data_IF_262742689985
#
_entry.id   IF_262742689985
#
_cell.length_a   1.000
_cell.length_b   1.000
_cell.length_c   1.000
_cell.angle_alpha   90.00
_cell.angle_beta   90.00
_cell.angle_gamma   90.00
#
_symmetry.space_group_name_H-M   'P 1'
#
loop_
_entity.id
_entity.type
_entity.pdbx_description
1 polymer ?
#
# COMPACT_ATOMS: atom_id res chain seq x y z
N UNK A 1 32.92 -2.28 6.33
CA UNK A 1 31.54 -1.92 6.81
C UNK A 1 30.15 -0.35 6.69
N UNK A 2 30.83 0.13 6.58
CA UNK A 2 30.39 1.69 6.54
C UNK A 2 29.87 1.92 5.28
N UNK A 3 30.29 0.79 4.08
CA UNK A 3 29.92 1.17 2.55
C UNK A 3 28.73 0.04 2.17
N UNK A 4 28.08 -0.40 3.20
CA UNK A 4 27.36 -1.97 2.84
C UNK A 4 26.24 -1.59 3.07
N UNK A 5 25.90 -0.46 4.29
CA UNK A 5 25.03 0.00 4.78
C UNK A 5 24.58 1.62 3.88
N UNK A 6 25.32 2.06 3.49
CA UNK A 6 25.41 3.36 2.73
C UNK A 6 24.42 2.83 1.38
N UNK A 7 24.94 1.86 0.83
CA UNK A 7 24.45 0.77 -0.28
C UNK A 7 22.91 0.65 -0.38
N UNK A 8 22.38 0.09 0.85
CA UNK A 8 21.07 0.17 0.78
C UNK A 8 20.39 1.43 1.28
N UNK A 9 20.91 2.17 1.82
CA UNK A 9 20.10 3.59 1.90
C UNK A 9 19.89 4.18 0.53
N UNK A 10 21.06 4.03 -0.86
CA UNK A 10 21.22 4.61 -2.18
C UNK A 10 20.40 4.46 -2.95
N UNK A 11 19.04 3.25 -2.69
CA UNK A 11 18.25 2.26 -3.57
C UNK A 11 17.02 3.10 -3.14
N UNK A 12 16.59 3.80 -2.36
CA UNK A 12 15.30 4.37 -1.55
C UNK A 12 15.19 6.28 -2.32
N UNK A 13 15.41 6.67 -3.13
CA UNK A 13 15.48 8.02 -3.81
C UNK A 13 15.20 7.74 -5.01
N UNK A 14 13.79 7.87 -5.53
CA UNK A 14 12.92 7.41 -6.73
C UNK A 14 11.86 8.72 -6.63
N UNK A 15 12.01 9.78 -7.08
CA UNK A 15 11.34 11.22 -7.41
C UNK A 15 10.09 11.16 -6.50
N UNK A 16 10.51 12.11 -5.48
CA UNK A 16 9.10 13.12 -5.04
C UNK A 16 9.14 14.42 -5.52
N UNK A 17 8.27 13.99 -7.11
CA UNK A 17 7.64 15.15 -7.86
C UNK A 17 6.77 15.66 -6.90
N UNK A 18 6.17 16.83 -6.41
CA UNK A 18 4.86 17.02 -5.80
C UNK A 18 4.05 17.70 -6.78
N UNK A 19 3.22 16.12 -6.79
CA UNK A 19 1.82 16.13 -8.01
C UNK A 19 0.78 17.03 -7.45
N UNK A 20 0.93 18.06 -7.81
CA UNK A 20 -0.18 19.15 -7.19
C UNK A 20 -1.06 18.79 -7.84
N UNK A 21 -2.04 18.78 -7.19
CA UNK A 21 -3.75 18.52 -8.26
C UNK A 21 -3.85 19.87 -8.65
N UNK A 22 -4.90 19.91 -9.53
CA UNK A 22 -5.20 21.54 -10.45
C UNK A 22 -7.03 21.25 -9.69
N UNK A 23 -6.87 22.37 -9.33
CA UNK A 23 -8.15 23.35 -8.92
C UNK A 23 -8.89 23.61 -10.12
N UNK A 24 -10.62 23.72 -10.19
CA UNK A 24 -10.90 24.49 -11.76
C UNK A 24 -12.53 24.75 -11.60
N UNK A 25 -12.61 26.21 -11.53
CA UNK A 25 -14.07 26.28 -11.39
C UNK A 25 -14.99 26.50 -12.45
N UNK A 26 -15.90 25.43 -12.20
CA UNK A 26 -16.96 24.84 -13.10
C UNK A 26 -18.31 25.69 -13.28
N UNK A 27 -18.33 26.65 -14.19
CA UNK A 27 -19.65 27.43 -14.39
C UNK A 27 -20.85 26.71 -14.62
N UNK A 28 -22.17 26.73 -14.06
CA UNK A 28 -22.72 26.01 -14.28
C UNK A 28 -23.40 26.10 -15.70
N UNK A 29 -23.45 27.81 -16.15
CA UNK A 29 -23.50 28.26 -17.32
C UNK A 29 -22.34 27.86 -18.80
N UNK A 30 -21.81 27.71 -18.84
CA UNK A 30 -21.05 27.39 -19.65
C UNK A 30 -20.93 25.81 -20.16
N UNK A 31 -20.57 25.62 -20.99
CA UNK A 31 -20.36 24.46 -21.72
C UNK A 31 -19.31 23.69 -21.99
N UNK A 32 -18.52 22.99 -22.00
CA UNK A 32 -17.34 22.23 -21.59
C UNK A 32 -16.03 23.42 -20.96
N UNK A 33 -16.42 23.57 -20.02
CA UNK A 33 -15.36 24.59 -19.32
C UNK A 33 -13.86 24.15 -19.45
N UNK A 34 -12.96 24.62 -19.86
CA UNK A 34 -11.64 24.14 -20.61
C UNK A 34 -10.63 23.87 -19.08
N UNK A 35 -9.83 23.07 -18.82
CA UNK A 35 -9.68 23.10 -17.42
C UNK A 35 -8.38 23.50 -17.29
N UNK A 36 -7.58 23.29 -18.68
CA UNK A 36 -5.63 23.57 -18.92
C UNK A 36 -5.09 22.20 -18.61
N UNK A 37 -5.81 21.45 -17.85
CA UNK A 37 -5.18 20.17 -17.83
C UNK A 37 -5.18 19.22 -19.35
N UNK A 38 -3.94 19.01 -19.92
CA UNK A 38 -3.80 18.19 -21.08
C UNK A 38 -3.68 16.40 -20.37
N UNK A 39 -4.20 15.85 -20.78
CA UNK A 39 -4.46 13.85 -20.18
C UNK A 39 -4.13 13.16 -21.08
N UNK A 40 -3.30 12.32 -20.70
CA UNK A 40 -3.35 11.16 -21.74
C UNK A 40 -3.79 9.93 -21.79
N UNK A 41 -4.40 9.34 -23.08
CA UNK A 41 -4.85 7.96 -23.21
C UNK A 41 -4.34 6.84 -22.07
N UNK A 42 -5.03 6.40 -21.28
CA UNK A 42 -4.60 5.27 -20.26
C UNK A 42 -3.97 5.58 -18.76
N UNK A 43 -3.73 6.71 -18.72
CA UNK A 43 -3.91 7.33 -16.99
C UNK A 43 -5.52 7.91 -16.71
N UNK A 44 -5.02 7.61 -15.51
CA UNK A 44 -6.17 7.43 -14.45
C UNK A 44 -5.95 8.94 -13.48
N UNK A 45 -7.36 9.52 -13.53
CA UNK A 45 -7.43 10.38 -12.74
C UNK A 45 -8.81 10.48 -11.71
N UNK A 46 -8.64 10.54 -10.36
CA UNK A 46 -9.46 11.22 -9.19
C UNK A 46 -9.88 12.73 -9.71
N UNK A 47 -11.41 12.92 -9.93
CA UNK A 47 -11.72 14.22 -10.06
C UNK A 47 -12.92 14.35 -9.05
N UNK A 48 -12.84 15.05 -8.32
CA UNK A 48 -13.93 15.47 -7.00
C UNK A 48 -14.22 16.78 -7.08
N UNK A 49 -15.66 17.14 -6.78
CA UNK A 49 -16.00 18.22 -6.78
C UNK A 49 -16.94 18.70 -5.61
N UNK A 50 -16.52 20.25 -4.98
CA UNK A 50 -17.80 20.90 -3.97
C UNK A 50 -18.28 22.20 -4.69
N UNK A 51 -19.41 22.44 -3.63
CA UNK A 51 -19.95 23.44 -4.11
C UNK A 51 -21.61 22.95 -4.49
N UNK A 52 -22.32 23.67 -5.07
CA UNK A 52 -23.55 24.10 -5.45
C UNK A 52 -23.91 24.64 -6.97
N UNK A 53 -24.99 24.07 -7.89
CA UNK A 53 -25.02 24.99 -8.87
C UNK A 53 -26.53 24.30 -9.22
N UNK A 54 -27.64 25.29 -10.26
CA UNK A 54 -29.12 25.23 -10.18
C UNK A 54 -29.27 25.52 -11.30
N UNK A 55 -30.36 24.63 -11.97
CA UNK A 55 -31.34 24.91 -13.29
C UNK A 55 -32.25 25.64 -12.98
N UNK A 56 -32.16 26.71 -13.76
CA UNK A 56 -33.40 27.46 -13.82
C UNK A 56 -33.87 27.91 -12.19
N UNK A 57 -35.15 27.72 -11.81
CA UNK A 57 -35.89 27.72 -10.58
C UNK A 57 -36.14 26.69 -10.11
N UNK A 58 -35.78 25.00 -10.31
CA UNK A 58 -35.43 24.46 -9.49
C UNK A 58 -34.28 24.41 -8.74
N UNK A 59 -34.16 23.63 -7.22
CA UNK A 59 -33.55 23.85 -6.30
C UNK A 59 -32.34 23.82 -6.55
N UNK A 60 -31.41 24.15 -5.69
CA UNK A 60 -29.41 23.81 -6.15
C UNK A 60 -29.46 22.33 -5.49
N UNK A 61 -27.92 22.09 -6.69
CA UNK A 61 -27.87 20.51 -6.22
C UNK A 61 -26.64 20.36 -6.32
N UNK A 62 -25.88 19.62 -5.78
CA UNK A 62 -25.13 18.53 -5.98
C UNK A 62 -24.31 18.64 -6.98
N UNK A 63 -22.79 17.61 -7.14
CA UNK A 63 -22.18 17.62 -8.60
C UNK A 63 -22.92 16.06 -9.12
N UNK A 64 -23.40 15.78 -7.99
CA UNK A 64 -24.46 14.40 -8.65
C UNK A 64 -25.59 14.53 -9.78
N UNK A 65 -26.03 16.01 -8.97
CA UNK A 65 -27.40 16.46 -10.22
C UNK A 65 -28.72 15.87 -9.23
N UNK A 66 -29.79 16.12 -9.81
CA UNK A 66 -30.67 15.85 -9.33
C UNK A 66 -31.39 14.06 -9.18
N UNK A 67 -32.14 13.60 -8.71
CA UNK A 67 -32.29 12.41 -8.01
C UNK A 67 -34.36 12.90 -8.48
N UNK A 68 -34.18 11.67 -9.15
CA UNK A 68 -36.02 11.63 -9.35
C UNK A 68 -36.43 13.21 -10.62
N UNK A 69 -37.23 12.45 -11.17
CA UNK A 69 -37.89 13.23 -12.53
C UNK A 69 -39.17 14.29 -11.73
N UNK A 70 -39.18 14.96 -13.25
CA UNK A 70 -40.57 16.06 -13.25
C UNK A 70 -40.91 15.79 -14.74
N UNK A 71 -42.18 15.74 -15.10
CA UNK A 71 -42.60 15.28 -16.23
C UNK A 71 -42.00 16.18 -17.00
N UNK A 72 -42.18 17.46 -16.60
CA UNK A 72 -41.04 18.45 -17.85
C UNK A 72 -39.74 17.96 -18.20
N UNK A 73 -38.25 17.29 -17.06
CA UNK A 73 -37.69 16.83 -17.46
C UNK A 73 -37.38 15.52 -18.54
N UNK A 74 -38.52 15.09 -18.72
CA UNK A 74 -38.83 14.11 -19.59
C UNK A 74 -38.20 13.66 -21.75
N UNK A 75 -38.50 15.17 -21.57
CA UNK A 75 -38.41 15.78 -23.41
C UNK A 75 -37.22 16.14 -23.01
N UNK A 76 -36.57 16.81 -22.09
CA UNK A 76 -35.29 17.35 -22.25
C UNK A 76 -34.28 16.31 -22.16
N UNK A 77 -34.90 14.88 -21.65
CA UNK A 77 -33.52 13.89 -21.23
C UNK A 77 -32.64 13.42 -22.58
N UNK A 78 -33.57 13.67 -24.07
CA UNK A 78 -33.00 13.07 -25.59
C UNK A 78 -31.57 13.84 -25.93
N UNK A 79 -31.54 15.37 -25.39
CA UNK A 79 -30.98 16.19 -25.52
C UNK A 79 -29.79 17.34 -24.78
N UNK A 80 -29.78 15.80 -23.64
CA UNK A 80 -28.18 16.00 -22.94
C UNK A 80 -26.84 15.74 -23.76
N UNK A 81 -26.07 15.99 -23.14
CA UNK A 81 -24.91 15.80 -23.85
C UNK A 81 -24.51 14.36 -23.69
N UNK A 82 -25.05 13.91 -21.85
CA UNK A 82 -25.23 12.22 -21.79
C UNK A 82 -26.41 11.71 -21.07
N UNK A 83 -27.75 11.21 -22.37
CA UNK A 83 -29.00 11.37 -21.66
C UNK A 83 -29.42 10.27 -20.32
N UNK A 84 -28.50 9.24 -20.32
CA UNK A 84 -28.39 8.23 -19.75
C UNK A 84 -28.07 8.64 -17.87
N UNK A 85 -27.69 9.28 -17.55
CA UNK A 85 -26.92 10.62 -16.67
C UNK A 85 -28.09 11.55 -16.29
N UNK A 86 -27.98 11.99 -14.60
CA UNK A 86 -28.36 13.08 -13.84
C UNK A 86 -28.57 14.34 -14.75
N UNK A 87 -29.72 14.97 -14.91
CA UNK A 87 -29.69 16.46 -14.84
C UNK A 87 -28.94 17.09 -13.87
N UNK A 88 -27.99 18.53 -14.10
CA UNK A 88 -27.09 18.88 -13.87
C UNK A 88 -26.02 17.98 -13.01
N UNK A 89 -25.68 16.57 -13.85
CA UNK A 89 -24.43 15.98 -13.30
C UNK A 89 -23.53 16.65 -13.19
N UNK A 90 -22.04 16.65 -12.94
CA UNK A 90 -20.99 16.88 -13.40
C UNK A 90 -20.54 15.74 -14.08
N UNK A 91 -19.66 16.64 -15.37
CA UNK A 91 -19.80 15.52 -16.64
C UNK A 91 -18.45 15.99 -17.12
N UNK A 92 -17.56 15.19 -17.95
CA UNK A 92 -16.03 15.34 -18.55
C UNK A 92 -16.41 15.12 -19.67
N UNK A 93 -15.07 15.68 -20.67
CA UNK A 93 -14.98 15.41 -21.79
C UNK A 93 -14.17 15.94 -22.49
N UNK A 94 -13.01 14.53 -23.12
CA UNK A 94 -11.64 14.85 -23.89
C UNK A 94 -11.96 14.39 -25.26
N UNK A 95 -12.05 15.50 -26.35
CA UNK A 95 -12.94 15.38 -27.99
C UNK A 95 -14.08 14.78 -27.88
N UNK A 96 -14.33 14.15 -28.01
CA UNK A 96 -15.88 13.43 -28.43
C UNK A 96 -16.05 12.71 -27.84
N UNK A 97 -15.14 11.60 -26.71
CA UNK A 97 -15.25 11.16 -25.51
C UNK A 97 -16.18 11.74 -23.98
N UNK A 98 -17.40 11.61 -23.96
CA UNK A 98 -18.16 12.09 -22.62
C UNK A 98 -18.05 11.42 -21.56
N UNK A 99 -17.89 11.38 -19.93
CA UNK A 99 -18.02 10.62 -19.26
C UNK A 99 -18.51 11.54 -18.09
N UNK A 100 -19.44 10.43 -16.97
CA UNK A 100 -20.41 10.81 -15.67
C UNK A 100 -18.93 10.98 -15.06
N UNK A 101 -19.02 12.03 -13.65
CA UNK A 101 -18.62 12.08 -12.37
C UNK A 101 -18.88 12.11 -11.51
N UNK A 102 -19.91 13.20 -10.91
CA UNK A 102 -20.47 13.68 -9.81
C UNK A 102 -19.85 14.12 -8.89
N UNK A 103 -19.86 13.72 -7.75
CA UNK A 103 -19.59 14.72 -7.07
C UNK A 103 -17.72 13.64 -6.47
N UNK A 104 -17.34 12.69 -7.04
CA UNK A 104 -15.98 11.69 -6.90
C UNK A 104 -16.22 10.96 -7.99
N UNK A 105 -14.92 10.44 -8.70
CA UNK A 105 -14.99 9.57 -9.40
C UNK A 105 -13.39 9.22 -9.97
N UNK A 106 -13.29 7.74 -9.79
CA UNK A 106 -12.07 7.57 -10.64
C UNK A 106 -12.03 7.36 -12.01
N UNK A 107 -11.41 8.17 -13.58
CA UNK A 107 -11.60 7.58 -14.81
C UNK A 107 -10.16 7.77 -15.30
N UNK A 108 -10.28 6.09 -16.04
CA UNK A 108 -8.79 6.08 -16.81
C UNK A 108 -9.78 6.75 -18.05
N UNK A 109 -8.16 7.70 -18.94
CA UNK A 109 -8.81 8.42 -20.22
C UNK A 109 -8.34 7.41 -21.23
N UNK A 110 -9.39 7.63 -21.60
CA UNK A 110 -9.78 6.64 -23.09
C UNK A 110 -9.26 7.67 -23.96
N UNK A 111 -8.86 8.77 -24.15
CA UNK A 111 -8.33 9.81 -25.23
C UNK A 111 -7.01 10.83 -24.64
N UNK A 112 -6.39 10.88 -25.33
CA UNK A 112 -5.31 12.20 -25.09
C UNK A 112 -6.17 13.40 -25.63
N UNK A 113 -6.14 14.27 -25.13
CA UNK A 113 -6.16 15.82 -25.30
C UNK A 113 -6.66 16.50 -23.45
N UNK A 114 -6.91 18.12 -23.77
CA UNK A 114 -7.85 18.65 -23.28
C UNK A 114 -8.54 18.22 -22.42
N UNK A 115 -8.79 18.16 -21.32
CA UNK A 115 -9.77 17.99 -20.24
C UNK A 115 -11.03 19.34 -20.03
N UNK A 116 -12.13 18.86 -20.22
CA UNK A 116 -13.11 19.61 -20.28
C UNK A 116 -14.29 19.43 -19.33
N UNK A 117 -14.78 20.11 -18.34
CA UNK A 117 -15.95 19.74 -17.56
C UNK A 117 -17.42 20.94 -18.04
N UNK A 118 -18.48 20.29 -17.23
CA UNK A 118 -19.87 20.77 -17.91
C UNK A 118 -20.68 20.11 -16.97
N UNK A 119 -21.80 21.08 -16.87
CA UNK A 119 -23.30 20.57 -16.43
C UNK A 119 -23.66 19.56 -17.14
N UNK A 120 -24.44 18.36 -17.25
CA UNK A 120 -25.48 17.29 -17.62
C UNK A 120 -26.61 18.31 -18.16
N UNK A 121 -26.24 18.96 -18.18
CA UNK A 121 -28.02 20.11 -18.65
C UNK A 121 -28.11 20.04 -20.19
N UNK A 122 -29.60 19.84 -20.86
CA UNK A 122 -29.93 19.92 -22.14
C UNK A 122 -29.27 21.47 -23.17
N UNK A 123 -28.68 20.57 -24.33
CA UNK A 123 -28.39 21.82 -25.42
C UNK A 123 -29.23 23.22 -25.49
N UNK A 124 -28.81 24.12 -25.92
CA UNK A 124 -29.30 25.83 -25.81
C UNK A 124 -29.93 25.91 -24.04
N UNK A 125 -29.51 25.22 -23.30
CA UNK A 125 -30.20 25.83 -21.71
C UNK A 125 -29.15 26.59 -21.06
N UNK A 126 -28.06 26.47 -20.92
CA UNK A 126 -26.99 26.71 -19.86
C UNK A 126 -27.35 27.67 -19.48
N UNK A 127 -27.64 28.89 -20.45
CA UNK A 127 -27.60 30.45 -19.81
C UNK A 127 -28.80 30.62 -18.69
N UNK A 128 -29.43 29.78 -18.53
CA UNK A 128 -30.47 30.00 -17.37
C UNK A 128 -29.93 29.22 -16.34
N UNK A 129 -28.83 28.85 -16.15
CA UNK A 129 -27.82 27.83 -14.56
C UNK A 129 -27.58 29.05 -14.30
N UNK A 130 -27.34 28.37 -12.86
CA UNK A 130 -26.36 29.38 -11.62
C UNK A 130 -25.53 28.39 -10.73
N UNK A 131 -25.10 28.93 -10.18
CA UNK A 131 -23.46 28.42 -9.22
C UNK A 131 -22.22 27.63 -10.24
N UNK A 132 -21.17 27.96 -9.40
CA UNK A 132 -20.39 27.07 -9.76
C UNK A 132 -20.06 26.01 -8.63
N UNK A 133 -19.18 24.93 -9.39
CA UNK A 133 -18.46 23.89 -9.06
C UNK A 133 -16.92 23.89 -8.36
N UNK A 134 -16.20 23.94 -7.58
CA UNK A 134 -15.09 23.55 -7.32
C UNK A 134 -14.74 22.27 -7.40
N UNK A 135 -13.90 22.07 -8.60
CA UNK A 135 -13.44 20.67 -9.37
C UNK A 135 -11.87 20.50 -8.96
N UNK A 136 -11.41 19.63 -8.21
CA UNK A 136 -10.20 18.72 -7.99
C UNK A 136 -9.58 17.97 -8.99
N UNK A 137 -8.65 17.89 -9.33
CA UNK A 137 -8.02 16.75 -10.71
C UNK A 137 -7.11 16.73 -10.47
N UNK A 138 -6.82 15.65 -9.77
CA UNK A 138 -5.35 14.45 -9.09
C UNK A 138 -5.00 13.60 -9.93
N UNK A 139 -4.20 13.46 -10.71
CA UNK A 139 -3.74 11.62 -11.14
C UNK A 139 -3.55 10.41 -10.47
N UNK A 140 -4.49 9.61 -9.90
CA UNK A 140 -4.52 8.38 -9.57
C UNK A 140 -3.00 7.72 -10.30
N UNK A 141 -2.28 7.45 -9.48
CA UNK A 141 -1.39 6.06 -9.47
C UNK A 141 -2.02 5.09 -9.85
N UNK A 142 -1.06 4.29 -10.49
CA UNK A 142 -1.95 3.08 -10.77
C UNK A 142 -1.71 2.15 -9.52
N UNK A 143 -3.26 2.65 -8.63
CA UNK A 143 -3.15 2.06 -7.32
C UNK A 143 -3.48 0.45 -7.82
N UNK A 144 -2.51 -0.45 -8.03
CA UNK A 144 -2.43 -1.78 -8.09
C UNK A 144 -3.06 -2.00 -6.91
N UNK A 145 -4.30 -2.09 -6.40
CA UNK A 145 -5.06 -2.68 -5.50
C UNK A 145 -6.70 -2.09 -5.16
N UNK A 146 -7.51 -3.29 -5.11
CA UNK A 146 -9.14 -2.90 -5.08
C UNK A 146 -9.46 -2.49 -3.73
N UNK A 147 -10.45 -1.58 -3.75
CA UNK A 147 -11.79 -1.13 -2.66
C UNK A 147 -11.42 -1.81 -1.65
N UNK A 148 -10.18 -0.93 -0.46
CA UNK A 148 -10.54 -1.66 0.60
C UNK A 148 -11.29 -0.41 1.57
N UNK A 149 -12.45 -1.34 2.28
CA UNK A 149 -13.17 -0.88 2.98
C UNK A 149 -12.55 -0.07 4.60
N UNK A 150 -12.13 0.88 5.05
CA UNK A 150 -11.73 0.99 6.57
C UNK A 150 -12.53 -0.04 6.99
N UNK A 151 -11.81 -0.42 7.88
CA UNK A 151 -12.20 -1.23 9.82
C UNK A 151 -11.53 -0.15 10.57
N UNK A 152 -11.81 0.21 11.38
CA UNK A 152 -11.56 1.24 12.63
C UNK A 152 -12.49 0.76 13.56
N UNK A 153 -11.60 0.36 14.94
CA UNK A 153 -12.67 0.19 15.90
C UNK A 153 -12.63 1.92 16.43
N UNK A 154 -14.23 2.14 17.13
CA UNK A 154 -14.68 3.47 17.35
C UNK A 154 -13.93 4.60 18.34
N UNK A 155 -12.54 3.96 18.84
CA UNK A 155 -11.93 4.47 19.81
C UNK A 155 -10.64 5.38 19.05
N UNK A 156 -10.21 4.98 17.63
CA UNK A 156 -9.10 5.33 17.05
C UNK A 156 -7.67 4.88 17.01
N UNK A 157 -7.98 3.54 17.50
CA UNK A 157 -6.82 2.61 17.79
C UNK A 157 -6.40 1.87 16.33
N UNK A 158 -5.27 1.92 15.53
CA UNK A 158 -4.67 1.06 14.38
C UNK A 158 -5.01 -0.43 14.36
N UNK A 159 -6.24 -0.93 13.60
CA UNK A 159 -6.32 -2.50 13.12
C UNK A 159 -5.65 -2.91 12.13
N UNK A 160 -4.87 -3.98 12.28
CA UNK A 160 -3.82 -4.71 11.32
C UNK A 160 -5.33 -4.92 10.06
N UNK A 161 -4.74 -5.17 8.58
CA UNK A 161 -5.43 -6.04 7.86
C UNK A 161 -5.75 -7.15 8.26
N UNK A 162 -4.97 -8.24 8.58
CA UNK A 162 -6.05 -9.44 9.27
C UNK A 162 -5.81 -9.31 9.94
N UNK A 163 -6.24 -8.32 11.32
CA UNK A 163 -6.63 -8.20 12.76
C UNK A 163 -7.25 -9.75 13.13
N UNK A 164 -8.67 -9.41 12.35
CA UNK A 164 -9.74 -10.47 12.88
C UNK A 164 -10.01 -11.67 11.68
N UNK A 165 -8.37 -12.12 11.23
CA UNK A 165 -8.31 -13.44 10.08
C UNK A 165 -7.89 -14.42 11.31
N UNK A 166 -8.61 -15.35 10.54
CA UNK A 166 -8.18 -17.07 10.97
C UNK A 166 -6.09 -16.79 11.44
N UNK A 167 -5.73 -17.34 12.40
CA UNK A 167 -4.30 -17.93 12.56
C UNK A 167 -4.03 -18.17 10.79
N UNK A 168 -4.01 -19.20 10.36
CA UNK A 168 -3.26 -20.06 9.33
C UNK A 168 -3.47 -19.03 8.33
N UNK A 169 -4.35 -18.45 8.03
CA UNK A 169 -3.65 -17.13 6.95
C UNK A 169 -2.76 -15.87 7.34
N UNK A 170 -3.09 -15.61 8.84
CA UNK A 170 -1.69 -15.06 8.99
C UNK A 170 -0.55 -15.52 8.93
N UNK A 171 -0.47 -17.20 9.52
CA UNK A 171 0.96 -17.94 9.05
C UNK A 171 0.87 -17.75 7.80
N UNK A 172 0.46 -18.25 7.12
CA UNK A 172 0.52 -18.10 5.42
C UNK A 172 0.96 -16.83 4.55
N UNK A 173 0.49 -15.42 5.18
CA UNK A 173 0.79 -14.54 4.40
C UNK A 173 2.00 -14.07 5.42
N UNK A 174 2.08 -14.36 6.76
CA UNK A 174 3.38 -13.95 7.30
C UNK A 174 5.12 -14.97 6.56
N UNK A 175 4.56 -16.03 6.35
CA UNK A 175 5.67 -17.07 5.93
C UNK A 175 5.89 -16.82 4.76
N UNK A 176 4.96 -16.40 3.63
CA UNK A 176 5.38 -15.72 2.11
C UNK A 176 6.12 -14.80 2.51
N UNK A 177 5.95 -13.95 3.40
CA UNK A 177 7.25 -12.32 3.55
C UNK A 177 8.08 -12.84 4.17
N UNK A 178 7.97 -13.73 4.92
CA UNK A 178 9.40 -14.15 5.78
C UNK A 178 10.43 -14.95 4.62
N UNK A 179 9.62 -16.19 3.96
CA UNK A 179 10.48 -16.28 2.73
C UNK A 179 10.53 -16.08 1.56
N UNK A 180 10.06 -14.57 1.42
CA UNK A 180 10.76 -13.74 0.70
C UNK A 180 11.76 -12.94 0.29
N UNK A 181 11.55 -12.31 2.27
CA UNK A 181 12.77 -11.73 2.05
C UNK A 181 14.13 -12.65 2.40
N UNK A 182 13.63 -14.08 3.08
CA UNK A 182 15.16 -14.56 2.76
C UNK A 182 15.72 -15.28 1.82
N UNK A 183 14.22 -15.37 0.30
CA UNK A 183 15.06 -15.44 -0.87
C UNK A 183 15.83 -14.80 -1.70
N UNK A 184 15.65 -12.96 -1.15
CA UNK A 184 16.42 -11.92 -1.68
C UNK A 184 17.91 -12.00 -0.83
N UNK A 185 17.47 -12.28 0.75
CA UNK A 185 18.42 -12.59 0.89
C UNK A 185 19.80 -13.41 0.75
N UNK A 186 19.36 -14.89 0.70
CA UNK A 186 20.10 -15.67 0.28
C UNK A 186 20.81 -15.06 -1.13
N UNK A 187 19.84 -14.61 -2.24
CA UNK A 187 20.40 -14.16 -3.88
C UNK A 187 21.44 -13.45 -3.22
N UNK A 188 20.88 -12.18 -2.99
CA UNK A 188 22.21 -10.96 -2.40
C UNK A 188 23.43 -12.20 -2.34
N UNK A 189 23.20 -12.61 -1.03
CA UNK A 189 24.71 -13.59 -0.31
C UNK A 189 25.45 -14.36 -1.52
N UNK A 190 24.87 -15.06 -2.14
CA UNK A 190 25.16 -15.48 -3.70
C UNK A 190 25.86 -14.91 -4.51
N UNK A 191 25.47 -13.70 -4.78
CA UNK A 191 26.07 -12.55 -5.59
C UNK A 191 27.12 -11.90 -5.16
N UNK A 192 27.19 -11.94 -3.54
CA UNK A 192 28.31 -11.16 -3.14
C UNK A 192 29.62 -11.80 -3.15
N UNK A 193 31.16 -11.35 -3.00
CA UNK A 193 32.30 -11.88 -3.43
C UNK A 193 32.70 -12.84 -1.53
N UNK A 194 33.61 -13.98 -2.32
CA UNK A 194 33.75 -14.62 -0.90
C UNK A 194 34.24 -14.34 0.15
N UNK A 195 34.61 -13.20 0.14
CA UNK A 195 35.06 -12.91 1.75
C UNK A 195 33.89 -12.19 2.60
N UNK A 196 33.31 -11.69 1.88
CA UNK A 196 31.49 -10.93 2.36
C UNK A 196 30.56 -12.07 2.66
N UNK A 197 30.49 -12.95 1.82
CA UNK A 197 29.64 -14.29 1.80
C UNK A 197 29.64 -15.37 2.57
N UNK A 198 31.37 -15.45 2.40
CA UNK A 198 31.62 -16.78 3.41
C UNK A 198 31.74 -17.99 2.02
N UNK A 199 31.04 -18.11 1.55
CA UNK A 199 30.47 -19.04 0.23
C UNK A 199 31.82 -18.92 -0.61
N UNK A 200 32.23 -20.10 -0.93
CA UNK A 200 33.27 -20.80 -2.18
C UNK A 200 32.59 -21.04 -3.20
N UNK A 201 33.53 -20.87 -4.25
CA UNK A 201 32.86 -21.75 -5.32
C UNK A 201 33.04 -23.22 -5.31
N UNK A 202 31.68 -23.89 -5.28
CA UNK A 202 31.64 -25.32 -5.01
C UNK A 202 30.50 -25.44 -4.10
N UNK A 203 30.37 -24.57 -2.96
CA UNK A 203 29.55 -24.62 -2.14
C UNK A 203 28.27 -24.85 -2.45
N UNK A 204 27.58 -24.64 -3.70
CA UNK A 204 26.47 -26.36 -3.80
C UNK A 204 26.32 -27.14 -4.00
N UNK A 205 27.54 -28.02 -4.16
CA UNK A 205 27.91 -28.80 -5.01
C UNK A 205 27.50 -30.18 -4.14
N UNK A 206 27.20 -29.96 -2.81
CA UNK A 206 27.29 -31.03 -1.47
C UNK A 206 25.77 -30.70 -1.17
N UNK A 207 24.94 -29.92 -1.67
CA UNK A 207 23.74 -29.69 -1.17
C UNK A 207 23.10 -30.63 -0.39
N UNK A 208 22.78 -31.68 -1.17
CA UNK A 208 21.89 -32.95 -0.99
C UNK A 208 22.67 -33.67 0.30
N UNK A 209 23.24 -34.27 0.10
CA UNK A 209 24.49 -34.85 1.72
C UNK A 209 24.64 -33.71 2.39
N UNK A 210 24.36 -32.53 2.34
CA UNK A 210 24.58 -31.31 3.72
C UNK A 210 22.90 -31.57 4.47
N UNK A 211 22.29 -31.38 3.74
CA UNK A 211 20.69 -31.43 4.36
C UNK A 211 20.32 -33.05 4.87
N UNK A 212 21.03 -34.42 4.35
CA UNK A 212 20.74 -35.38 4.90
C UNK A 212 21.49 -35.45 6.19
N UNK A 213 22.52 -34.82 6.42
CA UNK A 213 23.21 -34.73 7.56
C UNK A 213 22.87 -33.45 8.67
N UNK A 214 22.37 -32.30 8.27
CA UNK A 214 21.59 -31.76 9.20
C UNK A 214 20.08 -32.63 10.05
N UNK A 215 20.15 -33.27 9.31
CA UNK A 215 18.40 -34.36 9.70
C UNK A 215 18.78 -35.86 10.78
N UNK A 216 20.24 -36.42 10.76
CA UNK A 216 20.65 -37.41 10.90
C UNK A 216 21.89 -37.16 11.94
N UNK A 217 22.69 -36.25 12.00
CA UNK A 217 23.62 -35.17 13.12
C UNK A 217 23.11 -34.66 13.97
N UNK A 218 23.38 -33.91 15.56
CA UNK A 218 23.11 -33.13 16.19
C UNK A 218 23.49 -31.59 15.47
N UNK A 219 22.79 -30.46 15.75
CA UNK A 219 23.40 -28.99 15.85
C UNK A 219 24.89 -29.01 16.55
N UNK A 220 25.63 -27.91 15.93
CA UNK A 220 27.03 -27.95 16.38
C UNK A 220 26.96 -25.94 16.81
N UNK A 221 27.89 -25.85 17.65
CA UNK A 221 28.16 -24.37 17.87
C UNK A 221 28.90 -24.37 16.35
N UNK A 222 28.55 -23.26 15.69
CA UNK A 222 29.09 -22.50 14.82
C UNK A 222 30.52 -21.75 15.46
N UNK A 223 31.20 -21.04 14.09
CA UNK A 223 32.11 -19.95 14.07
C UNK A 223 31.98 -19.19 13.08
N UNK A 224 30.83 -18.71 13.28
CA UNK A 224 30.39 -17.26 12.73
C UNK A 224 30.84 -16.31 13.26
N UNK A 225 31.10 -14.96 12.21
CA UNK A 225 31.31 -14.15 12.82
C UNK A 225 30.42 -13.17 13.77
N UNK A 226 30.79 -12.68 15.10
CA UNK A 226 30.21 -12.62 16.43
C UNK A 226 28.85 -11.67 15.70
N UNK A 227 28.76 -10.49 15.50
CA UNK A 227 27.66 -9.75 14.97
C UNK A 227 26.68 -10.27 13.83
N UNK A 228 26.83 -11.45 13.44
CA UNK A 228 26.28 -12.54 12.45
C UNK A 228 25.05 -12.65 13.49
N UNK A 229 25.62 -13.67 14.53
CA UNK A 229 25.11 -14.81 15.45
C UNK A 229 24.22 -13.41 16.80
N UNK A 230 25.23 -12.32 16.74
CA UNK A 230 24.22 -11.74 18.08
C UNK A 230 23.66 -10.04 17.53
N UNK A 231 23.74 -10.16 15.95
CA UNK A 231 22.91 -8.92 16.01
C UNK A 231 21.76 -9.44 14.97
N UNK A 232 22.72 -9.89 13.52
CA UNK A 232 21.79 -10.33 12.57
C UNK A 232 21.08 -11.44 12.64
N UNK A 233 21.00 -12.30 13.46
CA UNK A 233 20.27 -13.65 13.70
C UNK A 233 18.90 -13.01 14.62
N UNK A 234 19.26 -12.04 15.52
CA UNK A 234 18.24 -11.58 16.57
C UNK A 234 17.46 -10.66 15.70
N UNK A 235 17.98 -10.17 14.82
CA UNK A 235 17.32 -9.19 14.05
C UNK A 235 16.32 -9.70 12.53
N UNK A 236 16.77 -11.38 12.63
CA UNK A 236 16.29 -12.00 11.65
C UNK A 236 14.68 -12.85 12.68
N UNK A 237 15.01 -13.26 13.81
CA UNK A 237 14.15 -13.39 14.82
C UNK A 237 12.81 -12.42 15.17
N UNK A 238 13.33 -11.10 15.07
CA UNK A 238 12.38 -10.00 15.23
C UNK A 238 11.48 -9.79 14.06
N UNK A 239 12.15 -9.97 13.35
CA UNK A 239 11.27 -9.91 11.62
C UNK A 239 10.00 -11.27 11.25
N UNK A 240 10.90 -12.56 11.68
CA UNK A 240 9.92 -14.10 12.00
C UNK A 240 8.90 -13.63 13.04
N UNK A 241 8.95 -13.29 13.98
CA UNK A 241 7.95 -12.90 15.05
C UNK A 241 7.47 -12.16 14.56
N UNK A 242 7.48 -10.84 13.86
CA UNK A 242 6.51 -9.34 13.42
C UNK A 242 5.83 -10.06 11.90
N UNK A 243 6.16 -11.15 11.61
CA UNK A 243 5.68 -11.16 10.38
C UNK A 243 4.10 -11.79 10.81
N UNK A 244 3.62 -12.52 11.78
CA UNK A 244 2.43 -12.73 12.17
C UNK A 244 2.05 -11.93 13.47
N UNK A 245 3.23 -11.14 14.31
CA UNK A 245 2.21 -10.33 15.28
C UNK A 245 1.49 -8.88 14.56
N UNK A 246 2.33 -7.99 13.53
CA UNK A 246 2.00 -7.09 12.89
C UNK A 246 0.68 -7.46 11.80
N UNK A 247 0.28 -8.70 12.35
CA UNK A 247 -1.66 -8.94 12.00
C UNK A 247 -2.37 -9.20 13.00
N UNK A 248 -1.77 -8.70 14.31
CA UNK A 248 -2.90 -8.67 15.47
C UNK A 248 -2.73 -10.66 16.06
N UNK A 249 -1.87 -11.14 15.71
CA UNK A 249 -1.63 -12.55 16.57
C UNK A 249 -1.35 -12.45 17.63
N UNK A 250 -1.21 -13.32 18.77
CA UNK A 250 -0.77 -13.56 19.99
C UNK A 250 0.37 -13.44 20.14
N UNK A 251 1.17 -12.97 21.45
CA UNK A 251 2.33 -13.32 21.93
C UNK A 251 2.61 -15.01 21.86
N UNK A 252 1.90 -15.65 21.74
CA UNK A 252 2.17 -17.20 22.30
C UNK A 252 2.22 -17.90 20.56
N UNK A 253 0.97 -16.80 19.77
CA UNK A 253 1.25 -17.34 18.72
C UNK A 253 2.67 -17.21 17.35
N UNK A 254 2.65 -15.81 17.89
CA UNK A 254 3.84 -14.76 17.19
C UNK A 254 5.42 -15.84 17.88
N UNK A 255 5.40 -16.00 18.48
CA UNK A 255 6.24 -17.16 19.36
C UNK A 255 6.18 -18.02 18.84
N UNK A 256 6.19 -19.01 19.25
CA UNK A 256 5.76 -20.26 18.40
C UNK A 256 5.89 -20.09 16.69
N UNK A 257 5.57 -18.86 16.02
CA UNK A 257 5.75 -18.98 14.50
C UNK A 257 7.41 -18.72 14.41
N UNK A 258 7.97 -17.73 14.98
CA UNK A 258 9.07 -17.61 15.42
C UNK A 258 10.15 -18.60 15.47
N UNK A 259 9.67 -19.66 16.21
CA UNK A 259 10.59 -20.66 16.77
C UNK A 259 10.84 -21.82 15.57
N UNK A 260 9.24 -22.33 14.90
CA UNK A 260 9.30 -22.95 13.93
C UNK A 260 9.81 -22.16 12.35
N UNK A 261 9.76 -21.10 12.58
CA UNK A 261 10.57 -20.52 11.11
C UNK A 261 12.21 -20.32 11.41
N UNK A 262 12.67 -20.34 12.56
CA UNK A 262 13.84 -20.54 13.09
C UNK A 262 14.64 -21.72 12.72
N UNK A 263 13.73 -22.99 12.73
CA UNK A 263 13.65 -24.34 12.35
C UNK A 263 14.18 -24.54 10.84
N UNK A 264 12.85 -23.89 10.57
CA UNK A 264 12.44 -24.26 9.03
C UNK A 264 14.01 -23.45 7.91
N UNK A 265 14.29 -22.34 8.80
CA UNK A 265 16.00 -21.74 8.51
C UNK A 265 16.98 -22.65 8.46
N UNK A 266 16.83 -22.96 9.46
CA UNK A 266 18.32 -23.72 10.19
C UNK A 266 18.56 -25.28 9.30
N UNK A 267 16.95 -26.20 9.25
CA UNK A 267 17.13 -27.48 9.23
C UNK A 267 16.97 -27.65 7.39
N UNK A 268 16.21 -26.87 6.72
CA UNK A 268 15.73 -26.34 5.27
C UNK A 268 16.88 -25.86 4.29
N UNK A 269 16.57 -24.20 4.51
CA UNK A 269 16.90 -23.22 4.05
C UNK A 269 18.74 -23.63 4.05
N UNK A 270 18.83 -23.10 5.38
CA UNK A 270 20.16 -23.37 5.26
C UNK A 270 21.31 -24.72 5.43
N UNK A 271 20.81 -25.64 5.94
CA UNK A 271 21.03 -27.29 5.89
C UNK A 271 21.43 -27.53 5.30
N UNK A 272 21.27 -27.08 3.73
CA UNK A 272 22.21 -27.47 2.92
C UNK A 272 23.95 -26.80 2.09
N UNK A 273 24.01 -26.10 3.34
CA UNK A 273 25.16 -25.76 2.81
C UNK A 273 25.85 -25.62 4.43
N UNK A 274 25.32 -25.39 5.52
CA UNK A 274 26.04 -25.38 6.77
C UNK A 274 25.14 -26.06 7.60
N UNK A 275 25.86 -26.50 9.03
CA UNK A 275 25.28 -27.57 9.94
C UNK A 275 24.46 -26.76 10.62
N UNK A 276 22.96 -26.85 10.88
CA UNK A 276 21.86 -26.57 12.02
C UNK A 276 23.40 -25.50 13.13
N UNK A 277 23.07 -24.77 13.61
CA UNK A 277 23.70 -24.23 14.52
C UNK A 277 22.67 -24.22 16.32
N UNK A 278 23.50 -24.19 17.02
CA UNK A 278 23.26 -24.06 18.11
C UNK A 278 22.68 -22.96 19.03
N UNK A 279 23.70 -21.80 18.53
CA UNK A 279 23.54 -21.02 18.97
C UNK A 279 22.50 -20.28 18.50
N UNK A 280 22.27 -20.37 17.00
CA UNK A 280 20.94 -19.73 16.08
C UNK A 280 19.24 -20.01 16.72
N UNK A 281 19.83 -21.64 16.70
CA UNK A 281 18.24 -22.79 17.50
C UNK A 281 17.92 -21.62 19.18
N UNK A 282 18.77 -21.16 19.55
CA UNK A 282 18.65 -20.22 20.42
C UNK A 282 18.21 -18.94 20.94
N UNK A 283 19.45 -18.04 20.16
CA UNK A 283 19.43 -17.36 20.37
C UNK A 283 18.62 -16.18 19.42
N UNK A 284 18.61 -16.61 18.48
CA UNK A 284 17.81 -16.15 17.39
C UNK A 284 16.21 -16.19 17.66
N UNK A 285 15.57 -17.32 18.16
CA UNK A 285 14.55 -16.81 18.62
C UNK A 285 13.85 -15.83 19.89
N UNK A 286 14.84 -16.57 21.10
CA UNK A 286 15.18 -15.83 22.49
C UNK A 286 14.90 -14.16 21.96
N UNK A 287 16.09 -13.94 21.60
CA UNK A 287 16.69 -12.31 21.16
C UNK A 287 14.89 -11.78 20.13
N UNK A 288 15.50 -12.54 18.92
CA UNK A 288 13.73 -12.21 18.47
C UNK A 288 12.81 -11.94 18.78
N UNK A 289 11.84 -12.73 19.50
CA UNK A 289 10.66 -12.81 20.69
C UNK A 289 10.73 -11.37 21.51
N UNK A 290 11.62 -11.41 22.12
CA UNK A 290 11.55 -9.80 23.14
C UNK A 290 12.12 -8.79 22.45
N UNK A 291 12.71 -8.37 21.38
CA UNK A 291 12.54 -7.36 20.30
C UNK A 291 11.69 -6.96 19.23
N UNK A 292 11.39 -8.02 19.10
CA UNK A 292 9.93 -8.53 18.29
C UNK A 292 8.77 -7.81 19.22
N UNK A 293 8.73 -7.85 20.40
CA UNK A 293 7.44 -7.42 21.09
C UNK A 293 7.79 -6.07 21.26
N UNK A 294 8.84 -5.68 21.60
CA UNK A 294 9.43 -4.34 22.04
C UNK A 294 8.93 -3.71 21.02
N UNK A 295 9.31 -3.30 19.51
CA UNK A 295 9.47 -3.02 18.48
C UNK A 295 8.06 -3.30 17.99
N UNK A 296 7.84 -4.28 18.14
CA UNK A 296 6.10 -4.21 17.63
C UNK A 296 4.80 -3.09 18.32
N UNK A 297 5.56 -3.05 19.63
CA UNK A 297 4.60 -2.03 20.75
C UNK A 297 5.21 -0.99 20.30
N UNK A 298 6.13 -0.52 20.03
CA UNK A 298 7.14 0.90 19.54
C UNK A 298 6.02 1.25 18.17
N UNK A 299 5.72 0.41 17.39
CA UNK A 299 5.47 0.51 16.24
C UNK A 299 3.93 0.45 16.00
N UNK A 300 3.15 -0.21 16.89
CA UNK A 300 0.98 -0.04 16.79
C UNK A 300 1.44 1.85 17.86
N UNK A 301 2.72 1.54 18.39
CA UNK A 301 1.89 3.58 19.44
C UNK A 301 2.50 4.70 17.92
N UNK A 302 3.59 4.29 17.27
CA UNK A 302 3.90 5.39 16.10
C UNK A 302 2.70 5.57 15.27
N UNK A 303 2.16 4.03 14.98
CA UNK A 303 1.02 3.83 13.95
C UNK A 303 -0.10 4.79 14.76
N UNK A 304 -0.71 4.20 15.58
CA UNK A 304 -1.65 5.12 16.41
C UNK A 304 -2.93 6.27 15.33
N UNK A 305 -1.76 7.14 15.44
CA UNK A 305 -2.17 8.43 14.18
C UNK A 305 -1.80 8.52 12.78
N UNK A 306 -1.24 7.24 12.69
CA UNK A 306 -0.76 7.43 11.56
C UNK A 306 0.91 7.75 11.48
N UNK A 307 1.63 7.01 10.61
CA UNK A 307 3.58 7.55 10.65
C UNK A 307 3.61 8.77 10.37
N UNK A 308 4.19 9.54 10.64
CA UNK A 308 5.10 10.73 9.93
C UNK A 308 5.95 9.77 9.03
N UNK A 309 6.86 10.84 7.99
CA UNK A 309 7.78 10.50 7.73
C UNK A 309 8.81 10.02 8.18
N UNK A 310 9.14 10.04 9.53
CA UNK A 310 10.50 9.51 10.22
C UNK A 310 10.12 8.37 10.77
N UNK A 311 8.72 7.49 11.40
CA UNK A 311 8.73 7.13 12.28
C UNK A 311 8.05 5.93 10.71
N UNK A 312 7.86 6.13 9.52
CA UNK A 312 7.56 5.53 8.46
C UNK A 312 8.83 4.90 7.79
N UNK A 313 10.15 5.81 8.30
CA UNK A 313 11.65 4.89 7.87
C UNK A 313 11.70 4.05 9.44
N UNK A 314 11.61 4.38 10.28
CA UNK A 314 12.00 3.65 11.54
C UNK A 314 11.16 2.61 11.46
N UNK A 315 10.17 2.49 10.72
CA UNK A 315 9.26 1.33 11.02
C UNK A 315 9.62 0.29 9.69
N UNK A 316 9.79 1.01 8.89
CA UNK A 316 10.48 -0.05 7.65
C UNK A 316 11.80 -0.46 8.07
N UNK A 317 12.85 -0.23 8.68
CA UNK A 317 13.77 -0.83 9.14
C UNK A 317 13.72 -1.58 10.47
N UNK A 318 13.14 -0.89 11.32
CA UNK A 318 12.82 -2.36 12.61
C UNK A 318 11.50 -2.99 12.41
N UNK A 319 10.67 -2.88 11.73
CA UNK A 319 9.56 -3.72 11.83
C UNK A 319 8.94 -3.61 10.62
N UNK A 320 10.12 -3.95 8.99
CA UNK A 320 9.39 -4.12 7.73
C UNK A 320 8.33 -5.05 7.52
N UNK A 321 7.94 -6.13 8.79
CA UNK A 321 6.27 -6.84 8.18
C UNK A 321 5.52 -6.52 8.54
N UNK A 322 5.50 -4.85 9.48
CA UNK A 322 4.24 -4.21 9.51
C UNK A 322 3.68 -3.27 8.56
N UNK A 323 4.82 -3.11 7.51
CA UNK A 323 4.85 -2.26 6.21
C UNK A 323 4.41 -3.64 5.39
N UNK A 324 4.60 -4.53 4.90
CA UNK A 324 4.41 -5.84 4.75
C UNK A 324 3.26 -6.29 4.25
N UNK A 325 2.31 -6.24 5.80
CA UNK A 325 1.15 -6.60 5.93
C UNK A 325 0.28 -5.12 5.86
N UNK A 326 0.85 -4.28 6.48
CA UNK A 326 -0.55 -3.49 6.61
C UNK A 326 -0.10 -1.94 5.35
N UNK A 327 0.74 -1.86 4.87
CA UNK A 327 1.67 -0.37 4.45
C UNK A 327 1.37 0.69 5.38
N UNK A 328 1.97 1.91 4.67
CA UNK A 328 2.33 3.05 5.05
C UNK A 328 1.42 3.86 5.38
N UNK A 329 -0.08 3.71 4.32
CA UNK A 329 -1.08 4.38 4.29
C UNK A 329 -2.46 3.73 4.84
N UNK A 330 -2.80 3.97 5.53
CA UNK A 330 -3.47 3.63 6.72
C UNK A 330 -4.83 4.59 7.00
N UNK A 331 -5.98 4.44 6.57
CA UNK A 331 -6.98 5.90 7.42
C UNK A 331 -7.19 5.58 8.76
N UNK A 332 -7.07 6.99 9.48
CA UNK A 332 -7.69 7.04 11.39
C UNK A 332 -8.67 7.10 11.45
N UNK A 333 -9.58 6.69 12.52
CA UNK A 333 -11.17 6.71 12.53
C UNK A 333 -11.50 8.29 12.44
N UNK A 334 -10.86 9.51 12.61
CA UNK A 334 -11.55 10.15 12.19
C UNK A 334 -11.85 10.90 10.37
N UNK A 335 -11.63 9.69 9.86
CA UNK A 335 -11.70 9.89 8.13
C UNK A 335 -10.78 10.60 7.40
N UNK A 336 -9.40 11.32 8.15
CA UNK A 336 -8.54 12.22 7.60
C UNK A 336 -7.28 10.58 7.01
N UNK A 337 -6.78 10.90 6.19
CA UNK A 337 -5.76 10.53 5.08
C UNK A 337 -4.88 10.78 5.93
N UNK A 338 -4.06 9.83 6.63
CA UNK A 338 -2.65 9.72 7.29
C UNK A 338 -1.53 10.15 5.85
N UNK A 339 -0.61 11.31 6.37
CA UNK A 339 0.07 12.40 4.76
C UNK A 339 1.22 11.27 4.53
#
# INVERSE_FOLDING_TARGET
MLRILLLFLLMLVVSFGSVLGQEIEVMANTYAVPSGLTVKKGETYRISAEGQWQDASFPATDASGFKGFTAPMFFGMLLKPIPGQHYMKLCGKVKNWKFPIGNSSIITMKRTGELQLFANDAKGFFDNNSGSLRVSVVPAQKDSTASFKPRLLEDGTFVPRNAHAPFGRKMWRGGLFVHGIEAISYGILAALPSDISGWKSGTFNNYGSNLKRAWTQPPVLDHDKWFINYIGHPYQGTYFYNAVRSQNATIWQSALFCVGQVFVWEYVIEAGLEQPSIQDLIITPIAGIAFGELIHFGTMKMAKNGLKWYEAIAVTVLNPMFVLNNGYRYRLSSGQPTY
#
